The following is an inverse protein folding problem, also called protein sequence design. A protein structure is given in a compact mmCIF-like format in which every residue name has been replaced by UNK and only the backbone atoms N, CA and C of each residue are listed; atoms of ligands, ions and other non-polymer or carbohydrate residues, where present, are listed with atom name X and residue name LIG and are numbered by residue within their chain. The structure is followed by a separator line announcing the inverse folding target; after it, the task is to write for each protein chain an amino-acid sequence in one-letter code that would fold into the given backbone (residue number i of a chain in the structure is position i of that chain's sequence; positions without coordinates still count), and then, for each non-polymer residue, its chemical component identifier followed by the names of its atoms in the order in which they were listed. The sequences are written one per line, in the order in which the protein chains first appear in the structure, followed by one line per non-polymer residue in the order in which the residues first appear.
data_IF_736040876285
#
_entry.id   IF_736040876285
#
_cell.length_a   1.000
_cell.length_b   1.000
_cell.length_c   1.000
_cell.angle_alpha   90.00
_cell.angle_beta   90.00
_cell.angle_gamma   90.00
#
_symmetry.space_group_name_H-M   'P 1'
#
loop_
_entity.id
_entity.type
_entity.pdbx_description
1 polymer ?
#
# COMPACT_ATOMS: atom_id res chain seq x y z
N UNK A 1 -14.21 -77.40 37.73
CA UNK A 1 -14.61 -78.11 39.15
C UNK A 1 -14.75 -76.50 39.68
N UNK A 2 -16.21 -75.82 39.48
CA UNK A 2 -16.90 -75.59 40.78
C UNK A 2 -16.07 -74.63 41.60
N UNK A 3 -16.83 -73.49 41.99
CA UNK A 3 -18.24 -73.52 42.66
C UNK A 3 -18.17 -71.92 42.24
N UNK A 4 -18.99 -70.66 42.06
CA UNK A 4 -20.24 -70.13 42.63
C UNK A 4 -20.44 -68.94 43.58
N UNK A 5 -20.99 -68.43 43.84
CA UNK A 5 -22.18 -67.39 44.44
C UNK A 5 -21.78 -66.39 45.06
N UNK A 6 -22.07 -65.27 45.46
CA UNK A 6 -23.78 -64.80 45.80
C UNK A 6 -23.59 -63.28 45.91
N UNK A 7 -24.65 -62.62 44.95
CA UNK A 7 -25.37 -61.30 45.30
C UNK A 7 -24.97 -60.66 46.28
N UNK A 8 -25.00 -59.30 46.56
CA UNK A 8 -25.72 -58.78 47.11
C UNK A 8 -26.21 -56.80 46.20
N UNK A 9 -27.29 -56.85 45.86
CA UNK A 9 -27.30 -55.08 45.62
C UNK A 9 -27.84 -53.90 46.57
N UNK A 10 -27.24 -53.03 46.47
CA UNK A 10 -27.79 -51.67 46.93
C UNK A 10 -27.89 -50.79 46.14
N UNK A 11 -29.11 -49.81 45.58
CA UNK A 11 -28.96 -49.35 44.50
C UNK A 11 -29.02 -47.70 45.48
N UNK A 12 -28.37 -46.56 44.39
CA UNK A 12 -28.52 -45.54 45.28
C UNK A 12 -28.72 -44.46 43.93
N UNK A 13 -29.57 -44.05 43.61
CA UNK A 13 -29.81 -42.79 42.65
C UNK A 13 -28.94 -42.16 42.48
N UNK A 14 -28.44 -41.59 41.80
CA UNK A 14 -27.72 -39.86 41.55
C UNK A 14 -27.87 -39.66 40.40
N UNK A 15 -29.46 -38.98 39.89
CA UNK A 15 -28.69 -37.80 38.51
C UNK A 15 -27.74 -37.31 38.19
N UNK A 16 -26.92 -37.86 37.43
CA UNK A 16 -26.49 -36.66 36.83
C UNK A 16 -26.68 -36.47 36.02
N UNK A 17 -27.54 -34.48 35.50
CA UNK A 17 -27.49 -34.49 34.48
C UNK A 17 -26.31 -33.92 33.54
N UNK A 18 -26.07 -34.80 32.93
CA UNK A 18 -24.83 -34.43 31.48
C UNK A 18 -25.52 -32.94 30.78
N UNK A 19 -25.06 -32.05 30.73
CA UNK A 19 -24.72 -30.60 29.64
C UNK A 19 -24.33 -31.32 28.54
N UNK A 20 -24.66 -31.54 27.41
CA UNK A 20 -23.77 -31.54 26.58
C UNK A 20 -24.00 -29.73 26.07
N UNK A 21 -22.94 -29.13 26.04
CA UNK A 21 -22.51 -27.62 25.68
C UNK A 21 -22.22 -28.06 24.36
N UNK A 22 -23.10 -28.15 23.10
CA UNK A 22 -22.57 -28.16 21.69
C UNK A 22 -21.32 -27.43 21.49
N UNK A 23 -19.95 -27.92 20.90
CA UNK A 23 -19.22 -26.48 20.19
C UNK A 23 -19.93 -27.11 18.94
N UNK A 24 -20.56 -26.06 19.01
CA UNK A 24 -20.75 -25.57 17.11
C UNK A 24 -21.09 -23.76 16.83
N UNK A 25 -20.33 -23.38 15.75
CA UNK A 25 -20.46 -22.39 15.70
C UNK A 25 -19.15 -21.48 15.44
N UNK A 26 -18.09 -21.90 13.99
CA UNK A 26 -17.25 -20.47 13.94
C UNK A 26 -18.06 -19.10 13.85
N UNK A 27 -17.92 -18.70 15.23
CA UNK A 27 -18.41 -17.30 15.30
C UNK A 27 -17.05 -16.17 14.67
N UNK A 28 -17.62 -15.80 13.69
CA UNK A 28 -16.95 -14.86 13.55
C UNK A 28 -16.70 -13.89 14.17
N UNK A 29 -15.69 -13.51 15.01
CA UNK A 29 -14.82 -12.66 15.95
C UNK A 29 -15.92 -11.18 15.64
N UNK A 30 -16.53 -10.73 16.84
CA UNK A 30 -17.67 -9.47 16.39
C UNK A 30 -16.32 -8.97 16.31
N UNK A 31 -15.93 -7.54 15.64
CA UNK A 31 -15.19 -6.78 15.37
C UNK A 31 -14.67 -5.91 16.99
N UNK A 32 -13.64 -5.91 17.43
CA UNK A 32 -13.60 -5.62 18.94
C UNK A 32 -13.45 -3.86 18.78
N UNK A 33 -14.71 -3.30 20.26
CA UNK A 33 -14.66 -2.01 19.43
C UNK A 33 -13.33 -1.42 20.46
N UNK A 34 -12.48 -0.50 19.11
CA UNK A 34 -11.47 -0.25 18.94
C UNK A 34 -11.53 1.24 19.82
N UNK A 35 -12.72 1.93 20.44
CA UNK A 35 -12.82 3.19 20.55
C UNK A 35 -12.16 3.72 21.66
N UNK A 36 -11.58 2.58 22.50
CA UNK A 36 -10.57 2.78 23.66
C UNK A 36 -9.27 2.71 23.43
N UNK A 37 -8.73 2.23 22.11
CA UNK A 37 -7.57 2.01 21.53
C UNK A 37 -6.34 3.14 21.85
N UNK A 38 -5.40 2.64 22.47
CA UNK A 38 -4.01 4.23 22.68
C UNK A 38 -2.59 3.51 22.32
N UNK A 39 -3.05 2.22 21.42
CA UNK A 39 -1.75 1.78 21.06
C UNK A 39 -2.24 1.67 19.31
N UNK A 40 -1.45 2.41 18.30
CA UNK A 40 -2.06 2.57 16.72
C UNK A 40 -0.45 1.67 15.85
N UNK A 41 -0.82 0.60 15.51
CA UNK A 41 0.39 -0.42 14.54
C UNK A 41 0.02 0.15 13.41
N UNK A 42 1.49 1.10 12.58
CA UNK A 42 1.14 1.15 11.57
C UNK A 42 2.56 0.36 10.31
N UNK A 43 1.96 -0.20 9.02
CA UNK A 43 2.51 -0.40 8.32
C UNK A 43 3.32 -0.03 7.68
N UNK A 44 4.25 -0.19 7.43
CA UNK A 44 5.47 0.18 5.89
C UNK A 44 5.72 -0.58 4.88
N UNK A 45 5.40 0.10 3.92
CA UNK A 45 7.08 -0.62 2.85
C UNK A 45 8.27 0.30 3.25
N UNK A 46 9.56 0.01 2.92
CA UNK A 46 10.71 0.40 2.90
C UNK A 46 10.72 1.57 2.03
N UNK A 47 11.18 2.96 2.46
CA UNK A 47 11.15 4.27 1.79
C UNK A 47 10.52 5.68 2.93
N UNK A 48 10.26 7.05 1.86
CA UNK A 48 10.38 8.00 2.59
C UNK A 48 9.09 7.94 3.58
N UNK A 49 7.96 7.33 3.06
CA UNK A 49 6.97 7.78 4.27
C UNK A 49 6.78 7.04 5.58
N UNK A 50 7.78 6.41 5.86
CA UNK A 50 8.11 5.82 7.10
C UNK A 50 8.68 6.51 7.70
N UNK A 51 9.69 7.21 7.29
CA UNK A 51 10.75 8.59 8.01
C UNK A 51 9.81 9.60 8.00
N UNK A 52 8.62 10.22 7.25
CA UNK A 52 7.66 11.32 7.17
C UNK A 52 7.13 10.59 7.99
N UNK A 53 6.36 10.03 8.37
CA UNK A 53 5.40 9.37 9.81
C UNK A 53 6.29 9.63 10.95
N UNK A 54 7.35 8.76 10.94
CA UNK A 54 7.90 9.04 12.38
C UNK A 54 8.41 10.48 12.74
N UNK A 55 9.01 11.02 11.86
CA UNK A 55 9.31 12.50 11.88
C UNK A 55 8.08 13.39 12.19
N UNK A 56 7.11 13.17 11.55
CA UNK A 56 6.22 14.02 11.26
C UNK A 56 4.54 14.00 11.86
N UNK A 57 4.38 13.09 12.30
CA UNK A 57 3.04 12.41 12.26
C UNK A 57 3.60 11.59 14.53
N UNK A 58 4.15 11.21 14.12
CA UNK A 58 4.14 10.56 15.25
C UNK A 58 4.26 11.49 16.89
N UNK A 59 5.32 12.79 16.84
CA UNK A 59 5.27 13.69 17.49
C UNK A 59 3.81 13.84 18.05
N UNK A 60 3.30 14.23 17.04
CA UNK A 60 1.70 14.60 17.66
C UNK A 60 0.69 13.91 18.10
N UNK A 61 0.52 12.30 17.46
CA UNK A 61 -0.20 11.63 18.02
C UNK A 61 0.25 11.24 19.21
N UNK A 62 1.94 11.10 19.89
CA UNK A 62 1.70 10.62 21.36
C UNK A 62 1.78 12.06 22.25
N UNK A 63 1.95 13.37 21.70
CA UNK A 63 1.20 14.28 22.29
C UNK A 63 -0.63 14.22 22.62
N UNK A 64 -0.90 13.87 21.91
CA UNK A 64 -2.63 13.02 22.00
C UNK A 64 -2.87 12.27 22.55
N UNK A 65 -1.44 11.62 23.05
CA UNK A 65 -1.55 10.20 24.59
C UNK A 65 -1.93 8.88 23.32
N UNK A 66 -1.30 8.52 22.12
CA UNK A 66 -1.45 7.54 21.55
C UNK A 66 0.20 6.95 21.77
N UNK A 67 0.61 5.73 21.89
CA UNK A 67 1.81 4.90 21.60
C UNK A 67 1.35 4.51 19.94
N UNK A 68 2.83 4.94 19.51
CA UNK A 68 2.87 4.16 17.90
C UNK A 68 3.81 3.34 17.84
N UNK A 69 3.30 2.37 17.41
CA UNK A 69 4.16 0.91 16.58
C UNK A 69 4.35 1.06 15.31
N UNK A 70 5.66 0.64 15.06
CA UNK A 70 5.81 0.80 13.12
C UNK A 70 6.22 -0.97 13.22
N UNK A 71 5.58 -1.21 11.76
CA UNK A 71 5.46 -2.75 11.27
C UNK A 71 6.25 -2.49 9.68
N UNK A 72 7.18 -3.25 9.30
CA UNK A 72 8.08 -3.28 8.36
C UNK A 72 7.04 -4.47 7.23
N UNK A 73 6.88 -4.25 5.94
CA UNK A 73 6.69 -5.37 4.89
C UNK A 73 7.15 -4.74 3.58
N UNK A 74 7.29 -6.01 2.70
CA UNK A 74 7.83 -6.36 1.50
C UNK A 74 7.10 -6.42 0.82
N UNK A 75 6.40 -6.97 1.52
CA UNK A 75 4.83 -7.58 0.18
C UNK A 75 3.31 -6.19 0.04
N UNK A 76 2.93 -5.92 -1.01
CA UNK A 76 2.21 -4.78 -0.81
C UNK A 76 0.64 -5.33 -0.67
N UNK A 77 0.50 -6.75 -1.08
CA UNK A 77 -0.75 -7.64 -0.73
C UNK A 77 -0.94 -7.52 0.72
N UNK A 78 0.32 -8.46 1.31
CA UNK A 78 0.29 -8.80 2.56
C UNK A 78 0.02 -7.90 3.57
N UNK A 79 0.50 -6.65 3.60
CA UNK A 79 0.34 -5.25 4.08
C UNK A 79 -1.22 -5.20 3.91
N UNK A 80 -2.01 -5.19 3.28
CA UNK A 80 -3.35 -4.57 3.19
C UNK A 80 -4.14 -5.83 4.01
N UNK A 81 -3.74 -7.17 3.70
CA UNK A 81 -4.26 -8.23 4.34
C UNK A 81 -3.85 -7.82 5.84
N UNK A 82 -3.25 -7.69 6.31
CA UNK A 82 -2.78 -7.22 7.46
C UNK A 82 -3.66 -6.22 8.65
N UNK A 83 -3.80 -5.34 7.34
CA UNK A 83 -4.78 -3.84 7.98
C UNK A 83 -6.15 -4.72 8.43
N UNK A 84 -6.64 -5.60 6.70
CA UNK A 84 -8.10 -5.77 7.25
C UNK A 84 -8.48 -7.05 8.15
N UNK A 85 -7.12 -7.79 8.75
CA UNK A 85 -7.37 -8.67 9.76
C UNK A 85 -7.42 -8.09 11.25
N UNK A 86 -6.73 -6.78 10.72
CA UNK A 86 -6.22 -6.53 12.45
C UNK A 86 -5.49 -6.76 13.11
N UNK A 87 -4.03 -7.27 12.57
CA UNK A 87 -2.84 -7.65 12.83
C UNK A 87 -2.06 -5.89 13.04
N UNK A 88 -2.40 -5.20 11.54
CA UNK A 88 -1.76 -3.71 12.02
C UNK A 88 -3.05 -2.93 11.93
N UNK A 89 -2.81 -1.44 12.36
CA UNK A 89 -4.19 -0.88 12.36
C UNK A 89 -4.56 0.34 11.30
N UNK A 90 -3.14 0.92 10.37
CA UNK A 90 -3.00 1.27 9.40
C UNK A 90 -2.26 0.64 8.22
N UNK A 91 -1.98 1.05 6.94
CA UNK A 91 -0.95 1.08 6.59
C UNK A 91 -0.37 2.45 5.48
N UNK A 92 0.36 2.80 5.02
CA UNK A 92 0.97 4.09 4.26
C UNK A 92 2.07 3.72 3.35
N UNK A 93 1.38 2.82 2.28
CA UNK A 93 2.28 2.61 0.84
C UNK A 93 1.80 3.03 -0.26
N UNK A 94 0.14 2.92 -0.56
CA UNK A 94 -0.51 2.96 -1.57
C UNK A 94 -1.48 4.27 -2.02
N UNK A 95 -1.80 4.17 -3.29
CA UNK A 95 -2.54 5.37 -3.67
C UNK A 95 -4.19 4.56 -3.38
N UNK A 96 -5.62 5.11 -3.33
CA UNK A 96 -6.64 4.40 -3.30
C UNK A 96 -6.73 3.53 -4.74
N UNK A 97 -6.38 3.94 -6.05
CA UNK A 97 -6.79 2.34 -6.78
C UNK A 97 -5.96 1.45 -7.01
N UNK A 98 -4.90 1.35 -6.20
CA UNK A 98 -4.06 0.44 -5.83
C UNK A 98 -4.69 -0.84 -4.23
N UNK A 99 -4.87 0.09 -3.94
CA UNK A 99 -5.74 -0.56 -2.78
C UNK A 99 -7.23 -1.32 -2.78
N UNK A 100 -8.13 -0.68 -3.98
CA UNK A 100 -8.98 -0.93 -4.36
C UNK A 100 -9.04 -2.67 -5.12
N UNK A 101 -8.21 -2.40 -6.00
CA UNK A 101 -7.74 -3.40 -6.90
C UNK A 101 -7.25 -4.81 -5.87
N UNK A 102 -6.46 -4.56 -4.62
CA UNK A 102 -6.14 -5.23 -3.27
C UNK A 102 -7.49 -5.29 -2.77
N UNK A 103 -7.98 -4.97 -2.71
CA UNK A 103 -9.69 -4.51 -2.24
C UNK A 103 -10.27 -6.04 -3.11
N UNK A 104 -10.48 -5.71 -4.05
CA UNK A 104 -11.41 -6.69 -4.91
C UNK A 104 -10.82 -8.26 -5.29
N UNK A 105 -9.55 -8.17 -5.03
CA UNK A 105 -8.11 -9.43 -5.62
C UNK A 105 -8.56 -10.51 -4.35
N UNK A 106 -7.90 -10.16 -3.04
CA UNK A 106 -8.22 -10.17 -1.95
C UNK A 106 -9.68 -10.79 -0.90
N UNK A 107 -11.09 -9.93 -1.80
CA UNK A 107 -12.03 -10.04 -1.06
C UNK A 107 -11.93 -9.53 0.32
N UNK A 108 -11.44 -8.10 0.66
CA UNK A 108 -11.03 -7.23 2.03
C UNK A 108 -11.84 -5.95 1.86
N UNK A 109 -12.09 -5.61 2.70
CA UNK A 109 -12.43 -4.01 2.45
C UNK A 109 -11.89 -2.75 3.62
N UNK A 110 -11.02 -2.71 3.47
CA UNK A 110 -9.66 -1.37 3.28
C UNK A 110 -10.26 -0.23 2.72
N UNK A 111 -10.11 0.65 3.38
CA UNK A 111 -10.47 2.20 3.64
C UNK A 111 -9.26 3.60 3.34
N UNK A 112 -9.24 4.51 2.95
CA UNK A 112 -8.57 5.37 2.22
C UNK A 112 -9.36 6.81 3.70
N UNK A 113 -8.53 6.78 4.59
CA UNK A 113 -8.33 7.74 5.46
C UNK A 113 -8.04 9.12 5.09
N UNK A 114 -7.24 9.58 4.97
CA UNK A 114 -6.85 10.55 4.73
C UNK A 114 -5.80 10.70 3.39
N UNK A 115 -5.34 11.09 2.34
CA UNK A 115 -4.73 11.49 1.75
C UNK A 115 -2.76 12.46 2.44
N UNK A 116 -1.92 11.84 1.31
CA UNK A 116 -0.25 12.26 2.24
C UNK A 116 0.19 12.64 1.26
N UNK A 117 1.21 13.40 1.31
CA UNK A 117 1.73 13.94 0.24
C UNK A 117 2.53 12.49 -0.35
N UNK A 118 2.91 13.11 -1.40
CA UNK A 118 3.14 12.01 -2.26
C UNK A 118 3.79 12.00 -3.87
N UNK A 119 5.74 11.99 -3.94
CA UNK A 119 6.53 12.32 -4.79
C UNK A 119 5.93 11.35 -5.92
N UNK A 120 6.14 12.09 -7.27
CA UNK A 120 5.50 11.95 -8.58
C UNK A 120 6.56 10.64 -9.04
N UNK A 121 5.93 9.90 -9.52
CA UNK A 121 6.69 8.98 -10.66
C UNK A 121 7.43 10.06 -11.53
N UNK A 122 8.77 9.23 -11.95
CA UNK A 122 9.56 9.94 -13.25
C UNK A 122 10.10 9.18 -14.30
N UNK A 123 10.25 9.46 -15.20
CA UNK A 123 11.27 8.71 -15.95
C UNK A 123 12.41 8.62 -16.04
N UNK A 124 13.73 7.83 -15.89
CA UNK A 124 14.62 7.68 -15.55
C UNK A 124 15.35 7.13 -17.13
N UNK A 125 16.79 7.47 -17.19
CA UNK A 125 17.78 6.86 -18.13
C UNK A 125 18.47 5.80 -17.49
N UNK A 126 18.86 4.92 -17.91
CA UNK A 126 19.89 3.57 -17.96
C UNK A 126 20.96 3.82 -18.46
N UNK A 127 20.71 3.37 -19.85
CA UNK A 127 21.82 2.80 -20.62
C UNK A 127 21.89 4.51 -21.38
N UNK A 128 20.86 5.14 -21.39
CA UNK A 128 20.71 6.39 -22.38
C UNK A 128 20.05 7.42 -21.53
N UNK A 129 20.78 8.54 -21.48
CA UNK A 129 20.49 9.87 -20.67
C UNK A 129 19.83 11.25 -20.99
N UNK A 130 19.24 10.99 -22.37
CA UNK A 130 18.14 11.81 -22.94
C UNK A 130 17.21 11.61 -23.39
N UNK A 131 16.23 12.14 -23.28
CA UNK A 131 14.84 11.88 -24.15
C UNK A 131 15.07 11.83 -25.65
N UNK A 132 15.73 12.27 -26.36
CA UNK A 132 16.34 12.59 -28.07
C UNK A 132 17.19 10.79 -27.86
N UNK A 133 18.00 10.46 -27.10
CA UNK A 133 18.98 8.92 -27.51
C UNK A 133 17.94 8.08 -28.12
N UNK A 134 16.40 7.93 -27.93
CA UNK A 134 15.59 6.90 -28.27
C UNK A 134 15.80 6.49 -29.38
N UNK A 135 15.51 5.37 -29.94
CA UNK A 135 15.71 4.86 -31.04
C UNK A 135 14.89 3.31 -31.16
N UNK A 136 14.72 3.20 -32.64
CA UNK A 136 14.12 2.06 -32.99
C UNK A 136 14.50 0.83 -31.99
N UNK A 137 13.71 0.00 -31.33
CA UNK A 137 13.84 -1.12 -30.40
C UNK A 137 14.62 -0.76 -28.78
N UNK A 138 14.91 0.56 -28.48
CA UNK A 138 14.90 0.80 -26.99
C UNK A 138 14.08 -0.21 -25.49
N UNK A 139 14.76 -0.36 -25.11
CA UNK A 139 14.39 -0.89 -23.95
C UNK A 139 13.78 -0.27 -23.02
N UNK A 140 12.68 -0.30 -22.36
CA UNK A 140 12.20 0.36 -21.48
C UNK A 140 11.02 -0.54 -20.16
N UNK A 141 11.74 0.16 -19.21
CA UNK A 141 10.79 -1.18 -18.28
C UNK A 141 9.96 -0.13 -17.39
N UNK A 142 8.49 -0.63 -17.13
CA UNK A 142 7.31 -0.26 -16.36
C UNK A 142 6.72 -0.75 -15.11
N UNK A 143 5.98 -0.32 -14.70
CA UNK A 143 5.79 -1.23 -13.45
C UNK A 143 4.57 -2.16 -13.89
N UNK A 144 4.50 -3.49 -12.98
CA UNK A 144 3.93 -4.61 -13.68
C UNK A 144 2.22 -4.49 -12.67
N UNK A 145 2.17 -3.72 -11.58
CA UNK A 145 0.70 -3.61 -11.21
C UNK A 145 -0.19 -2.69 -12.55
N UNK A 146 -1.01 -2.61 -12.20
CA UNK A 146 -1.89 -2.07 -14.00
C UNK A 146 -2.07 -0.98 -13.35
N UNK A 147 -2.27 -0.40 -12.50
CA UNK A 147 -2.60 1.19 -12.12
C UNK A 147 -1.38 1.41 -12.49
N UNK A 148 -0.02 1.56 -11.57
CA UNK A 148 0.76 1.89 -11.71
C UNK A 148 1.74 2.13 -13.23
N UNK A 149 1.30 0.87 -14.25
CA UNK A 149 1.84 0.49 -15.25
C UNK A 149 1.11 1.87 -16.28
N UNK A 150 -0.10 1.42 -16.42
CA UNK A 150 -1.13 2.87 -16.38
C UNK A 150 -0.42 4.00 -16.54
N UNK A 151 0.19 4.44 -15.14
CA UNK A 151 0.86 5.82 -14.56
C UNK A 151 2.19 5.97 -15.75
N UNK A 152 2.88 4.53 -16.07
CA UNK A 152 4.35 4.78 -16.55
C UNK A 152 4.29 4.44 -18.04
N UNK A 153 2.50 4.12 -18.65
CA UNK A 153 2.53 4.57 -20.05
C UNK A 153 1.71 6.03 -20.07
N UNK A 154 1.50 7.00 -19.33
CA UNK A 154 0.89 8.24 -19.47
C UNK A 154 2.61 9.00 -19.34
N UNK A 155 3.55 8.76 -18.33
CA UNK A 155 4.48 9.56 -19.12
C UNK A 155 5.12 9.07 -19.97
N UNK A 156 5.17 7.88 -21.05
CA UNK A 156 5.54 7.46 -22.23
C UNK A 156 5.04 8.16 -23.51
N UNK A 157 3.90 8.51 -23.26
CA UNK A 157 3.02 8.74 -23.89
C UNK A 157 2.97 10.55 -23.96
N UNK A 158 3.27 11.15 -22.77
CA UNK A 158 3.86 12.60 -22.31
C UNK A 158 4.76 13.00 -23.18
N UNK A 159 5.98 12.10 -22.87
CA UNK A 159 7.14 12.19 -23.93
C UNK A 159 7.15 11.94 -25.51
N UNK A 160 5.53 11.56 -25.97
CA UNK A 160 5.49 11.39 -27.46
C UNK A 160 5.91 10.37 -27.89
N UNK A 161 6.68 9.13 -26.81
CA UNK A 161 7.01 7.83 -27.52
C UNK A 161 5.83 6.66 -28.06
N UNK A 162 4.94 6.68 -27.48
CA UNK A 162 3.61 5.87 -27.75
C UNK A 162 2.40 6.80 -27.46
N UNK A 163 1.33 5.91 -28.24
CA UNK A 163 -0.05 6.44 -27.83
C UNK A 163 -0.37 5.01 -27.42
N UNK A 164 -2.00 5.64 -26.78
CA UNK A 164 -2.52 4.70 -26.58
C UNK A 164 -4.30 4.91 -26.05
N UNK A 165 -5.24 3.84 -25.75
CA UNK A 165 -6.77 4.11 -25.75
C UNK A 165 -6.67 4.33 -24.17
N UNK A 166 -7.25 5.02 -23.80
CA UNK A 166 -7.36 5.74 -22.51
C UNK A 166 -8.04 4.38 -21.69
N UNK A 167 -8.11 4.22 -20.64
CA UNK A 167 -8.97 3.32 -19.82
C UNK A 167 -9.92 3.95 -18.44
N UNK A 168 -11.13 3.71 -18.55
CA UNK A 168 -12.19 3.85 -17.68
C UNK A 168 -11.58 3.28 -15.95
N UNK A 169 -10.91 2.10 -16.12
CA UNK A 169 -10.65 2.03 -14.76
C UNK A 169 -9.05 1.33 -15.07
N UNK A 170 -8.29 2.17 -14.26
CA UNK A 170 -6.50 1.82 -14.44
C UNK A 170 -6.06 0.61 -14.14
N UNK A 171 -7.33 0.01 -13.07
CA UNK A 171 -6.57 -1.65 -12.91
C UNK A 171 -6.85 -2.60 -13.90
N UNK A 172 -7.35 -2.27 -15.00
CA UNK A 172 -7.37 -2.95 -16.38
C UNK A 172 -6.19 -2.88 -17.18
N UNK A 173 -5.56 -1.79 -17.24
CA UNK A 173 -4.53 -1.97 -17.87
C UNK A 173 -3.66 -2.71 -18.04
N UNK A 174 -3.12 -3.04 -19.78
CA UNK A 174 -2.23 -3.53 -19.87
C UNK A 174 -1.19 -3.17 -21.08
N UNK A 175 -0.51 -3.77 -21.64
CA UNK A 175 0.53 -2.98 -22.55
C UNK A 175 -0.74 -3.31 -24.11
N UNK A 176 -1.54 -4.42 -23.90
CA UNK A 176 -2.28 -4.16 -25.21
C UNK A 176 -2.94 -2.82 -25.45
N UNK A 177 -3.57 -1.63 -24.64
CA UNK A 177 -3.71 -0.28 -24.88
C UNK A 177 -3.52 0.35 -25.49
N UNK A 178 -1.72 0.11 -25.79
CA UNK A 178 -0.85 0.76 -26.57
C UNK A 178 -1.65 0.41 -28.08
N UNK A 179 -1.46 1.92 -28.93
CA UNK A 179 -2.10 1.97 -30.20
C UNK A 179 -0.98 2.62 -31.41
N UNK A 180 0.22 2.64 -30.92
CA UNK A 180 1.06 3.33 -31.37
C UNK A 180 2.38 3.42 -30.73
N UNK A 181 3.25 2.97 -31.46
CA UNK A 181 4.27 2.80 -30.92
C UNK A 181 5.44 2.96 -31.92
N UNK A 182 5.96 4.21 -32.42
CA UNK A 182 6.72 4.66 -33.53
C UNK A 182 8.26 4.69 -33.89
N UNK A 183 8.85 4.11 -32.16
CA UNK A 183 10.05 4.03 -32.19
C UNK A 183 10.36 1.96 -31.58
N UNK A 184 9.08 1.23 -31.89
CA UNK A 184 9.14 -0.26 -31.71
C UNK A 184 9.60 -0.36 -30.08
N UNK A 185 9.35 0.36 -28.77
CA UNK A 185 10.23 0.26 -27.85
C UNK A 185 9.73 -0.94 -27.09
N UNK A 186 10.66 -1.94 -26.72
CA UNK A 186 10.85 -2.95 -26.36
C UNK A 186 10.23 -3.05 -24.61
N UNK A 187 8.56 -2.97 -24.21
CA UNK A 187 8.26 -2.34 -23.11
C UNK A 187 8.03 -3.65 -22.26
N UNK A 188 8.77 -3.54 -21.64
CA UNK A 188 8.84 -4.72 -20.14
C UNK A 188 7.90 -4.28 -19.08
N UNK A 189 7.24 -4.42 -18.41
CA UNK A 189 6.35 -4.45 -16.87
C UNK A 189 7.60 -5.45 -16.02
N UNK A 190 8.14 -4.78 -14.61
CA UNK A 190 8.91 -5.83 -13.93
C UNK A 190 8.07 -5.09 -12.60
N UNK A 191 8.40 -5.80 -11.62
CA UNK A 191 8.31 -5.56 -10.38
C UNK A 191 8.46 -4.02 -9.83
N UNK A 192 7.57 -3.11 -9.04
CA UNK A 192 8.13 -1.89 -8.48
C UNK A 192 9.47 -1.49 -8.27
N UNK A 193 10.04 -2.37 -6.86
CA UNK A 193 11.67 -2.35 -6.75
C UNK A 193 12.55 -2.93 -7.49
N UNK A 194 12.07 -3.22 -8.26
CA UNK A 194 13.29 -3.76 -9.42
C UNK A 194 13.87 -2.72 -10.31
N UNK A 195 12.64 -1.96 -10.52
CA UNK A 195 12.95 -0.53 -11.60
C UNK A 195 14.06 0.42 -11.40
N UNK A 196 14.75 0.52 -10.18
CA UNK A 196 15.69 0.99 -9.69
C UNK A 196 17.37 0.20 -9.94
N UNK A 197 16.89 -0.75 -9.68
CA UNK A 197 18.44 -1.89 -10.13
C UNK A 197 18.15 -2.12 -11.79
N UNK A 198 16.90 -2.33 -12.48
CA UNK A 198 17.11 -2.64 -13.53
C UNK A 198 17.71 -1.56 -14.78
N UNK A 199 17.40 -0.23 -13.92
CA UNK A 199 18.29 1.38 -15.49
C UNK A 199 19.66 1.17 -15.37
N UNK A 200 20.59 -0.30 -14.40
CA UNK A 200 21.95 -0.30 -15.59
C UNK A 200 21.91 -1.34 -16.49
N UNK A 201 20.67 -2.05 -16.85
CA UNK A 201 19.96 -3.19 -17.83
C UNK A 201 19.48 -2.74 -19.17
N UNK A 202 18.37 -1.71 -18.82
CA UNK A 202 17.98 -1.11 -19.27
C UNK A 202 18.08 0.09 -20.54
N UNK A 203 17.68 0.91 -21.59
CA UNK A 203 17.80 2.13 -22.10
C UNK A 203 16.86 3.11 -20.74
N UNK A 204 15.85 2.98 -20.41
CA UNK A 204 15.15 3.74 -19.55
C UNK A 204 14.40 3.36 -18.63
N UNK A 205 13.54 3.49 -17.80
CA UNK A 205 12.57 2.96 -16.75
C UNK A 205 11.90 4.16 -16.39
N UNK A 206 10.05 3.75 -15.85
CA UNK A 206 9.46 4.93 -15.77
C UNK A 206 9.33 4.37 -13.91
N UNK A 207 9.97 5.09 -13.08
CA UNK A 207 10.08 4.48 -11.53
C UNK A 207 9.53 5.39 -10.62
N UNK A 208 8.62 4.81 -9.38
CA UNK A 208 7.41 5.50 -8.68
C UNK A 208 8.30 6.12 -7.44
N UNK A 209 7.77 7.10 -7.09
CA UNK A 209 8.25 8.19 -6.71
C UNK A 209 9.02 7.26 -4.82
N UNK A 210 8.70 6.69 -4.45
CA UNK A 210 8.90 6.57 -3.09
C UNK A 210 10.37 5.16 -3.64
N UNK A 211 10.43 4.61 -4.63
CA UNK A 211 11.26 3.93 -5.16
C UNK A 211 12.60 4.64 -5.60
N UNK A 212 12.41 5.82 -6.19
CA UNK A 212 13.45 6.86 -6.29
C UNK A 212 13.96 7.02 -5.33
N UNK A 213 13.21 7.55 -4.26
CA UNK A 213 13.96 7.69 -3.17
C UNK A 213 14.46 7.11 -2.15
N UNK A 214 14.12 5.95 -2.34
CA UNK A 214 14.70 4.55 -1.70
C UNK A 214 15.70 4.03 -2.04
N UNK A 215 16.08 4.35 -3.63
CA UNK A 215 17.20 3.89 -4.39
C UNK A 215 18.21 4.95 -4.62
N UNK A 216 17.93 6.12 -3.97
CA UNK A 216 19.00 7.00 -4.16
C UNK A 216 19.04 8.21 -5.33
N UNK A 217 18.07 7.88 -5.93
CA UNK A 217 18.09 8.89 -7.20
C UNK A 217 17.74 10.39 -7.00
N UNK A 218 17.97 11.14 -7.61
CA UNK A 218 17.49 12.33 -8.07
C UNK A 218 16.61 12.66 -8.97
N UNK A 219 15.85 13.59 -8.03
CA UNK A 219 14.47 14.32 -9.16
C UNK A 219 15.14 15.10 -10.21
N UNK A 220 16.26 15.27 -9.95
CA UNK A 220 16.72 16.36 -10.87
C UNK A 220 17.91 15.35 -12.10
N UNK A 221 17.74 14.61 -11.82
CA UNK A 221 18.17 13.60 -13.16
C UNK A 221 17.34 12.94 -13.87
N UNK A 222 15.95 13.05 -13.22
CA UNK A 222 14.94 12.35 -13.91
C UNK A 222 14.97 13.45 -15.18
N UNK A 223 14.29 12.50 -16.14
CA UNK A 223 14.07 13.24 -17.97
C UNK A 223 12.66 13.53 -18.52
N UNK A 224 11.58 13.28 -17.29
CA UNK A 224 10.38 13.61 -17.30
C UNK A 224 9.60 13.10 -15.93
N UNK A 225 8.64 14.43 -15.34
CA UNK A 225 7.48 13.88 -13.92
C UNK A 225 6.87 13.40 -14.65
N UNK A 226 6.04 12.78 -13.73
CA UNK A 226 4.63 12.01 -14.18
C UNK A 226 3.66 13.52 -13.82
N UNK A 227 2.78 14.12 -14.80
CA UNK A 227 1.89 14.93 -14.55
C UNK A 227 0.86 14.56 -13.92
N UNK A 228 0.71 13.92 -12.22
CA UNK A 228 -0.39 12.87 -11.31
C UNK A 228 -1.37 13.72 -10.55
N UNK A 229 -2.17 12.80 -11.36
CA UNK A 229 -3.61 12.81 -11.24
C UNK A 229 -3.89 12.79 -9.31
N UNK A 230 -4.92 13.40 -8.88
CA UNK A 230 -5.44 12.84 -7.41
C UNK A 230 -5.62 11.86 -6.98
N UNK A 231 -6.01 10.60 -7.91
CA UNK A 231 -6.42 9.63 -7.62
C UNK A 231 -5.12 8.45 -7.06
N UNK A 232 -4.07 9.35 -8.07
CA UNK A 232 -2.88 8.15 -7.36
C UNK A 232 -1.96 9.02 -6.38
N UNK A 233 -2.35 9.97 -5.49
CA UNK A 233 -2.09 10.65 -4.39
C UNK A 233 -2.42 9.79 -3.18
N UNK A 234 -1.19 9.13 -2.42
CA UNK A 234 -1.34 7.65 -1.61
C UNK A 234 -2.13 8.39 -0.30
N UNK A 235 -2.65 7.24 -0.04
CA UNK A 235 -3.48 7.40 1.20
C UNK A 235 -3.34 6.93 2.79
N UNK A 236 -3.28 6.85 3.93
CA UNK A 236 -3.73 6.37 5.33
C UNK A 236 -4.65 5.31 4.81
N UNK A 237 -4.07 4.32 4.53
CA UNK A 237 -5.24 3.02 4.78
C UNK A 237 -6.11 2.39 6.09
N UNK A 238 -7.00 2.23 6.04
CA UNK A 238 -7.42 1.75 7.18
C UNK A 238 -8.40 0.57 7.18
N UNK A 239 -9.27 -0.33 8.03
CA UNK A 239 -10.03 -0.94 7.72
C UNK A 239 -11.36 0.15 7.72
N UNK A 240 -12.39 0.00 6.89
CA UNK A 240 -13.80 0.86 6.39
C UNK A 240 -14.21 0.59 7.98
N UNK A 241 -14.52 -0.19 8.63
CA UNK A 241 -14.85 0.07 9.76
C UNK A 241 -14.59 0.79 11.10
N UNK A 242 -13.13 1.21 10.80
CA UNK A 242 -12.49 2.05 11.83
C UNK A 242 -12.43 3.50 11.32
N UNK A 243 -12.29 4.12 10.55
CA UNK A 243 -12.94 5.37 9.74
C UNK A 243 -13.04 6.57 10.83
N UNK A 244 -14.38 6.04 11.74
CA UNK A 244 -14.80 6.93 12.66
C UNK A 244 -13.99 6.53 14.07
N UNK A 245 -13.39 6.02 14.23
CA UNK A 245 -12.18 5.81 15.44
C UNK A 245 -12.10 7.00 16.00
N UNK A 246 -11.42 7.22 17.04
CA UNK A 246 -10.78 7.98 17.69
C UNK A 246 -9.72 8.12 17.31
N UNK A 247 -8.76 7.38 17.55
CA UNK A 247 -7.14 7.13 16.92
C UNK A 247 -7.20 7.14 15.29
N UNK A 248 -8.21 6.91 14.62
CA UNK A 248 -7.96 7.31 12.81
C UNK A 248 -8.22 8.35 12.73
N UNK A 249 -9.07 9.28 13.47
CA UNK A 249 -9.68 10.53 13.79
C UNK A 249 -7.92 11.48 14.04
N UNK A 250 -7.63 11.07 14.99
CA UNK A 250 -5.90 11.69 15.26
C UNK A 250 -4.95 11.36 14.27
N UNK A 251 -4.84 10.20 13.53
CA UNK A 251 -3.90 10.07 12.54
C UNK A 251 -4.40 11.28 11.30
N UNK A 252 -5.71 11.44 10.96
CA UNK A 252 -5.87 12.33 10.07
C UNK A 252 -5.95 13.43 10.24
N UNK A 253 -6.21 14.25 11.52
CA UNK A 253 -5.93 15.62 11.88
C UNK A 253 -4.63 15.61 11.95
N UNK A 254 -3.78 14.66 12.46
CA UNK A 254 -2.17 15.09 12.32
C UNK A 254 -1.51 15.21 11.04
N UNK A 255 -2.52 14.60 9.99
CA UNK A 255 -1.37 14.85 8.38
C UNK A 255 -2.23 16.09 7.85
N UNK A 256 -3.05 16.82 8.87
CA UNK A 256 -3.86 17.83 8.10
C UNK A 256 -2.99 19.25 9.26
N UNK A 257 -2.67 18.83 10.16
CA UNK A 257 -2.16 19.99 10.92
C UNK A 257 -1.19 21.05 10.59
N UNK A 258 -1.22 22.55 10.60
CA UNK A 258 -0.12 23.24 9.76
C UNK A 258 1.33 22.56 10.31
N UNK A 259 1.86 22.53 11.74
CA UNK A 259 2.83 21.92 11.95
C UNK A 259 3.53 20.69 11.28
N UNK A 260 2.63 19.67 10.58
CA UNK A 260 2.75 18.64 9.97
C UNK A 260 3.36 19.16 8.52
N UNK A 261 2.49 20.28 7.80
CA UNK A 261 2.34 20.69 7.33
C UNK A 261 3.94 21.65 6.56
N UNK A 262 4.18 22.50 8.08
CA UNK A 262 5.59 23.35 8.12
C UNK A 262 6.66 22.10 8.16
N UNK A 263 6.53 20.88 8.94
CA UNK A 263 7.45 19.75 8.68
C UNK A 263 7.88 19.33 7.49
N UNK A 264 7.07 19.16 6.37
CA UNK A 264 6.98 18.67 5.09
C UNK A 264 7.33 19.46 4.11
N UNK A 265 7.09 20.79 4.34
CA UNK A 265 7.87 21.74 3.63
C UNK A 265 8.86 22.24 3.64
N UNK A 266 9.52 22.16 5.05
CA UNK A 266 10.37 22.89 5.18
C UNK A 266 11.81 22.11 5.75
N UNK A 267 11.81 21.02 4.87
CA UNK A 267 12.74 19.85 5.18
C UNK A 267 13.19 19.50 3.98
N UNK A 268 14.26 19.43 3.17
CA UNK A 268 14.85 18.91 2.19
C UNK A 268 14.74 16.82 1.77
N UNK A 269 14.83 16.39 2.40
CA UNK A 269 14.64 15.06 2.65
C UNK A 269 12.47 14.83 1.75
N UNK A 270 11.85 15.79 1.70
CA UNK A 270 10.86 15.29 1.02
C UNK A 270 10.73 16.43 -0.28
N UNK A 271 11.48 17.11 -0.50
CA UNK A 271 11.56 17.75 -1.60
C UNK A 271 11.16 16.65 -2.78
N UNK A 272 9.84 17.39 -3.96
CA UNK A 272 9.44 16.83 -5.15
C UNK A 272 7.91 16.13 -4.64
N UNK A 273 7.54 16.32 -3.18
CA UNK A 273 6.68 15.78 -2.51
C UNK A 273 5.12 16.72 -2.91
N UNK A 274 4.38 16.16 -3.70
CA UNK A 274 3.12 16.92 -4.00
C UNK A 274 2.09 17.13 -2.53
N UNK A 275 2.08 18.03 -1.50
CA UNK A 275 0.66 18.00 -0.98
C UNK A 275 -0.66 17.75 -1.56
N UNK A 276 -1.31 17.14 -0.68
CA UNK A 276 -2.96 16.88 -0.76
C UNK A 276 -3.21 18.32 -0.79
N UNK A 277 -4.61 18.08 -1.89
CA UNK A 277 -5.71 19.28 -2.19
C UNK A 277 -6.25 19.96 -1.16
#
# INVERSE_FOLDING_TARGET
MKITRVLTAVAATSALALSLTACGAGGTAAPEDNTDKKTITVGFNPGPYQQMFEEGIVPILEEDGFEVKIEEFTDGIVINVAVAQGDIDANIMQHPVYMEFVNAQEGIDNAGLVQIPTPNMALFGGKKSTLDEVADGSTVTVPDSPANLYRGLLILREVGWIDFEDVDDPNTADLSIITDNPHNLQITPIENAQQVPSLQDVDYSTVQGNFILAGGLDYADALALENQPTEFSNVVTVRSADLETPWAKAIEAAYKSPEFIEFVTSNDDFDGFNLPE
#
